data_IF_749460175131
#
_entry.id   IF_749460175131
#
_cell.length_a   1.000
_cell.length_b   1.000
_cell.length_c   1.000
_cell.angle_alpha   90.00
_cell.angle_beta   90.00
_cell.angle_gamma   90.00
#
_symmetry.space_group_name_H-M   'P 1'
#
loop_
_entity.id
_entity.type
_entity.pdbx_description
1 polymer ?
#
# COMPACT_ATOMS: atom_id res chain seq x y z
N UNK A 1 3.37 -30.08 2.66
CA UNK A 1 3.41 -30.79 3.57
C UNK A 1 1.71 -29.43 3.72
N UNK A 2 0.37 -30.58 4.27
CA UNK A 2 -0.66 -30.23 4.21
C UNK A 2 -0.38 -29.36 5.30
N UNK A 3 -1.47 -28.12 5.28
CA UNK A 3 -1.74 -27.17 6.25
C UNK A 3 -2.75 -27.60 6.95
N UNK A 4 -2.83 -27.49 8.40
CA UNK A 4 -3.45 -28.35 9.48
C UNK A 4 -4.92 -27.17 8.96
N UNK A 5 -6.35 -28.37 8.72
CA UNK A 5 -7.43 -27.50 8.35
C UNK A 5 -7.94 -28.24 9.64
N UNK A 6 -9.06 -26.26 10.14
CA UNK A 6 -9.88 -27.02 11.13
C UNK A 6 -11.12 -27.57 11.30
N UNK A 7 -10.82 -28.67 11.61
CA UNK A 7 -12.29 -29.84 12.12
C UNK A 7 -12.92 -29.59 13.14
N UNK A 8 -14.58 -29.93 12.59
CA UNK A 8 -14.96 -29.98 14.32
C UNK A 8 -14.30 -30.14 15.37
N UNK A 9 -13.46 -31.09 15.43
CA UNK A 9 -13.41 -31.76 17.05
C UNK A 9 -12.28 -30.31 17.50
N UNK A 10 -11.27 -29.57 16.56
CA UNK A 10 -10.20 -28.73 17.10
C UNK A 10 -11.32 -27.48 17.48
N UNK A 11 -12.52 -27.36 16.61
CA UNK A 11 -13.08 -25.76 17.13
C UNK A 11 -14.42 -26.27 18.03
N UNK A 12 -14.68 -27.22 18.64
CA UNK A 12 -15.66 -27.58 19.64
C UNK A 12 -14.39 -28.26 20.97
N UNK A 13 -13.17 -28.05 20.71
CA UNK A 13 -12.43 -28.69 22.04
C UNK A 13 -12.14 -27.03 22.90
N UNK A 14 -12.41 -27.36 24.29
CA UNK A 14 -11.83 -26.34 25.14
C UNK A 14 -10.53 -26.70 25.46
N UNK A 15 -9.93 -25.60 25.60
CA UNK A 15 -8.35 -25.14 25.84
C UNK A 15 -8.39 -25.04 27.29
N UNK A 16 -7.05 -25.80 27.53
CA UNK A 16 -6.46 -26.14 29.05
C UNK A 16 -7.02 -25.04 30.14
N UNK A 17 -7.64 -24.56 30.74
CA UNK A 17 -7.71 -23.63 31.48
C UNK A 17 -8.41 -22.41 30.84
N UNK A 18 -9.67 -22.76 29.79
CA UNK A 18 -10.65 -21.98 29.07
C UNK A 18 -11.88 -23.01 29.74
N UNK A 19 -13.04 -21.83 29.68
CA UNK A 19 -14.93 -22.68 29.87
C UNK A 19 -15.51 -22.77 28.53
N UNK A 20 -14.92 -22.47 27.68
CA UNK A 20 -15.83 -22.77 26.32
C UNK A 20 -14.50 -22.87 24.89
N UNK A 21 -15.14 -23.79 24.12
CA UNK A 21 -14.39 -23.53 22.64
C UNK A 21 -14.65 -22.16 22.02
N UNK A 22 -13.68 -22.77 20.79
CA UNK A 22 -13.74 -21.63 20.05
C UNK A 22 -14.70 -20.82 19.56
N UNK A 23 -16.34 -21.99 19.34
CA UNK A 23 -17.36 -22.27 18.59
C UNK A 23 -18.12 -21.42 19.81
N UNK A 24 -17.92 -22.06 21.37
CA UNK A 24 -18.51 -22.19 22.38
C UNK A 24 -18.27 -20.07 22.45
N UNK A 25 -17.09 -19.67 23.03
CA UNK A 25 -16.87 -18.51 22.41
C UNK A 25 -17.70 -17.28 21.14
N UNK A 26 -17.80 -17.74 20.73
CA UNK A 26 -17.96 -16.86 19.10
C UNK A 26 -19.54 -16.80 19.36
N UNK A 27 -20.24 -17.69 19.19
CA UNK A 27 -21.79 -17.96 19.80
C UNK A 27 -22.32 -17.25 21.14
N UNK A 28 -21.44 -17.09 22.26
CA UNK A 28 -21.44 -16.84 23.56
C UNK A 28 -21.40 -14.82 23.49
N UNK A 29 -20.41 -14.47 22.82
CA UNK A 29 -19.72 -13.00 22.48
C UNK A 29 -21.24 -12.58 21.49
N UNK A 30 -21.68 -12.98 20.40
CA UNK A 30 -22.71 -12.52 19.84
C UNK A 30 -24.26 -12.94 20.14
N UNK A 31 -24.39 -13.79 21.49
CA UNK A 31 -25.68 -13.69 21.76
C UNK A 31 -25.89 -12.78 22.95
N UNK A 32 -25.23 -12.28 23.61
CA UNK A 32 -24.88 -11.60 25.14
C UNK A 32 -24.92 -10.08 25.27
N UNK A 33 -25.10 -9.83 23.70
CA UNK A 33 -25.10 -8.58 23.97
C UNK A 33 -26.58 -7.81 23.22
N UNK A 34 -26.61 -6.97 23.16
CA UNK A 34 -27.64 -5.68 23.44
C UNK A 34 -28.57 -5.72 22.08
N UNK A 35 -27.36 -5.76 20.99
CA UNK A 35 -27.56 -5.56 20.13
C UNK A 35 -27.37 -7.33 18.89
N UNK A 36 -28.00 -8.51 19.83
CA UNK A 36 -27.46 -9.65 19.12
C UNK A 36 -28.60 -9.87 18.02
N UNK A 37 -29.91 -9.36 18.09
CA UNK A 37 -30.80 -9.74 17.58
C UNK A 37 -31.01 -8.60 16.15
N UNK A 38 -29.92 -7.87 16.07
CA UNK A 38 -29.52 -7.08 14.48
C UNK A 38 -28.30 -7.69 13.88
N UNK A 39 -27.56 -8.54 14.63
CA UNK A 39 -26.89 -9.51 13.56
C UNK A 39 -27.23 -10.65 12.44
N UNK A 40 -26.89 -9.88 11.13
CA UNK A 40 -26.94 -10.50 10.36
C UNK A 40 -26.33 -11.85 10.07
N UNK A 41 -25.17 -12.13 10.28
CA UNK A 41 -24.30 -13.07 10.07
C UNK A 41 -23.06 -12.87 11.17
N UNK A 42 -22.74 -14.05 11.57
CA UNK A 42 -21.62 -14.32 12.98
C UNK A 42 -20.73 -15.59 11.93
N UNK A 43 -19.42 -14.52 11.31
CA UNK A 43 -18.58 -15.34 10.79
C UNK A 43 -17.30 -15.60 11.03
N UNK A 44 -16.70 -16.94 11.35
CA UNK A 44 -15.41 -17.25 11.64
C UNK A 44 -14.93 -17.30 10.48
N UNK A 45 -13.43 -16.88 10.61
CA UNK A 45 -12.45 -16.65 9.60
C UNK A 45 -11.37 -17.07 10.29
N UNK A 46 -10.85 -18.34 9.59
CA UNK A 46 -9.90 -19.39 9.75
C UNK A 46 -8.30 -18.60 8.67
N UNK A 47 -7.19 -18.16 9.45
CA UNK A 47 -6.17 -18.53 8.34
C UNK A 47 -5.90 -19.67 7.46
N UNK A 48 -6.22 -21.06 8.05
CA UNK A 48 -5.92 -22.01 7.42
C UNK A 48 -7.90 -22.93 6.94
N UNK A 49 -7.44 -23.60 5.54
CA UNK A 49 -9.00 -23.85 5.94
C UNK A 49 -10.30 -25.11 6.89
N UNK A 50 -10.95 -25.05 6.34
CA UNK A 50 -11.89 -25.97 7.09
C UNK A 50 -12.12 -27.17 6.49
N UNK A 51 -12.45 -28.24 7.20
CA UNK A 51 -12.66 -29.32 7.20
C UNK A 51 -13.93 -29.82 8.37
N UNK A 52 -15.02 -29.73 7.70
CA UNK A 52 -16.30 -29.46 8.47
C UNK A 52 -17.49 -30.78 8.44
N UNK A 53 -16.94 -31.70 7.27
CA UNK A 53 -17.84 -33.09 6.87
C UNK A 53 -19.29 -32.23 6.18
N UNK A 54 -19.26 -31.32 4.80
CA UNK A 54 -20.06 -31.59 4.12
C UNK A 54 -21.13 -32.54 3.78
N UNK A 55 -22.12 -31.87 3.30
CA UNK A 55 -23.04 -32.79 2.58
C UNK A 55 -22.64 -33.13 1.29
N UNK A 56 -22.28 -32.20 0.03
CA UNK A 56 -21.54 -32.29 -1.08
C UNK A 56 -20.26 -32.52 -1.22
N UNK A 57 -19.63 -32.57 -1.81
CA UNK A 57 -18.13 -32.65 -2.51
C UNK A 57 -17.69 -31.47 -3.24
N UNK A 58 -18.52 -29.99 -2.75
CA UNK A 58 -18.88 -29.11 -3.12
C UNK A 58 -17.78 -28.12 -2.51
N UNK A 59 -16.67 -27.06 -3.19
CA UNK A 59 -15.64 -26.54 -2.45
C UNK A 59 -16.43 -24.90 -2.27
N UNK A 60 -17.02 -25.05 -1.44
CA UNK A 60 -17.59 -23.56 -1.01
C UNK A 60 -16.69 -22.48 0.07
N UNK A 61 -16.85 -21.44 -0.58
CA UNK A 61 -16.45 -20.19 -0.26
C UNK A 61 -16.45 -19.94 1.11
N UNK A 62 -17.87 -20.08 1.41
CA UNK A 62 -18.96 -19.84 2.56
C UNK A 62 -19.89 -20.89 3.04
N UNK A 63 -18.72 -21.63 3.86
CA UNK A 63 -19.97 -23.07 4.24
C UNK A 63 -20.78 -22.29 5.67
N UNK A 64 -22.24 -22.85 5.37
CA UNK A 64 -23.30 -22.29 6.41
C UNK A 64 -23.69 -24.18 6.91
N UNK A 65 -24.48 -23.60 8.54
CA UNK A 65 -24.92 -24.47 8.90
C UNK A 65 -25.49 -26.03 8.02
N UNK A 66 -26.65 -25.15 7.03
CA UNK A 66 -27.41 -26.36 6.21
C UNK A 66 -26.24 -26.67 5.27
N UNK A 67 -25.25 -26.47 5.49
CA UNK A 67 -24.24 -27.20 4.25
C UNK A 67 -23.26 -28.05 4.91
N UNK A 68 -23.38 -28.82 6.48
CA UNK A 68 -23.03 -29.39 6.98
C UNK A 68 -23.48 -30.66 6.97
N UNK A 69 -22.76 -32.29 7.71
CA UNK A 69 -23.77 -33.15 8.08
C UNK A 69 -23.95 -33.25 8.82
N UNK A 70 -25.40 -34.27 8.97
CA UNK A 70 -25.87 -34.49 10.48
C UNK A 70 -24.87 -34.97 11.75
N UNK A 71 -23.95 -35.44 11.28
CA UNK A 71 -22.79 -36.08 12.08
C UNK A 71 -22.16 -35.12 12.67
N UNK A 72 -22.05 -33.85 11.88
CA UNK A 72 -20.26 -32.51 12.15
C UNK A 72 -22.07 -31.68 13.35
N UNK A 73 -23.15 -31.72 12.47
CA UNK A 73 -24.25 -30.78 13.42
C UNK A 73 -24.44 -31.22 14.67
N UNK A 74 -24.64 -32.91 15.16
CA UNK A 74 -24.87 -33.36 16.38
C UNK A 74 -23.65 -32.96 17.21
N UNK A 75 -22.22 -33.26 17.04
CA UNK A 75 -21.55 -32.97 17.41
C UNK A 75 -21.57 -31.67 17.68
N UNK A 76 -21.74 -30.29 17.29
CA UNK A 76 -21.48 -29.23 17.89
C UNK A 76 -22.45 -29.06 18.72
N UNK A 77 -24.21 -29.41 18.33
CA UNK A 77 -24.88 -29.34 19.55
C UNK A 77 -24.77 -30.02 20.90
N UNK A 78 -23.97 -31.11 20.85
CA UNK A 78 -23.73 -31.60 21.60
C UNK A 78 -22.54 -31.10 22.95
N UNK A 79 -21.80 -30.54 22.01
CA UNK A 79 -20.84 -29.16 22.51
C UNK A 79 -21.32 -28.10 23.04
N UNK A 80 -21.98 -27.41 22.31
CA UNK A 80 -22.85 -26.52 22.60
C UNK A 80 -23.30 -26.69 23.83
N UNK A 81 -24.25 -27.46 24.34
CA UNK A 81 -25.14 -28.18 25.26
C UNK A 81 -24.51 -28.83 26.29
N UNK A 82 -22.85 -29.14 26.42
CA UNK A 82 -21.99 -29.24 27.64
C UNK A 82 -21.54 -28.12 27.74
N UNK A 83 -21.30 -27.02 27.20
CA UNK A 83 -20.90 -25.90 27.16
C UNK A 83 -21.70 -24.45 28.18
N UNK A 84 -22.54 -24.35 27.71
CA UNK A 84 -23.73 -23.14 27.72
C UNK A 84 -25.10 -23.81 27.91
N UNK A 85 -25.33 -24.97 27.94
CA UNK A 85 -27.11 -25.68 28.26
C UNK A 85 -28.01 -25.20 27.27
N UNK A 86 -27.50 -24.68 26.28
CA UNK A 86 -28.23 -24.53 25.10
C UNK A 86 -27.76 -24.88 24.06
N UNK A 87 -28.38 -26.40 23.12
CA UNK A 87 -28.10 -26.98 22.03
C UNK A 87 -28.63 -26.12 20.46
N UNK A 88 -29.31 -25.27 20.69
CA UNK A 88 -29.39 -23.93 19.56
C UNK A 88 -28.31 -23.52 18.99
N UNK A 89 -28.38 -24.01 17.56
CA UNK A 89 -27.07 -23.41 16.94
C UNK A 89 -27.70 -22.14 16.34
N UNK A 90 -27.18 -20.85 16.33
CA UNK A 90 -27.51 -19.64 15.31
C UNK A 90 -27.68 -20.21 13.75
N UNK A 91 -28.71 -20.01 12.92
CA UNK A 91 -28.76 -20.04 11.90
C UNK A 91 -27.65 -18.97 10.95
N UNK A 92 -27.46 -17.99 11.70
CA UNK A 92 -26.49 -17.18 10.60
C UNK A 92 -25.13 -17.12 10.92
N UNK A 93 -24.92 -18.66 11.33
CA UNK A 93 -23.07 -18.85 11.33
C UNK A 93 -22.44 -19.33 10.47
N UNK A 94 -21.77 -18.40 9.95
CA UNK A 94 -21.00 -18.99 8.82
C UNK A 94 -19.27 -19.05 8.97
N UNK A 95 -18.50 -20.53 8.22
CA UNK A 95 -17.62 -20.24 8.09
C UNK A 95 -16.74 -19.54 6.76
N UNK A 96 -16.16 -18.55 6.90
CA UNK A 96 -15.71 -18.23 5.73
C UNK A 96 -14.10 -18.93 5.19
N UNK A 97 -13.80 -19.75 4.28
CA UNK A 97 -12.60 -20.24 3.92
C UNK A 97 -11.61 -18.85 3.09
N UNK A 98 -10.38 -18.71 3.95
CA UNK A 98 -9.44 -17.34 3.56
C UNK A 98 -9.29 -18.03 1.58
N UNK A 99 -9.17 -16.67 1.05
CA UNK A 99 -8.59 -16.75 -0.21
C UNK A 99 -7.05 -16.66 -0.36
N UNK A 100 -7.18 -16.01 0.79
CA UNK A 100 -5.25 -16.68 1.17
C UNK A 100 -4.50 -17.54 1.46
N UNK A 101 -3.99 -18.14 0.53
CA UNK A 101 -3.38 -19.73 1.00
C UNK A 101 -2.16 -18.89 1.64
N UNK A 102 -1.92 -19.35 2.75
CA UNK A 102 -1.13 -19.09 3.49
C UNK A 102 0.26 -19.65 2.97
N UNK A 103 0.05 -20.81 2.27
CA UNK A 103 2.06 -21.32 1.87
C UNK A 103 2.68 -19.90 0.75
N UNK A 104 1.85 -18.94 -0.08
CA UNK A 104 1.83 -18.42 -0.96
C UNK A 104 1.40 -17.07 -0.26
N UNK A 105 1.10 -16.51 0.60
CA UNK A 105 0.75 -15.17 0.78
C UNK A 105 1.43 -14.28 0.37
N UNK A 106 3.21 -14.58 0.92
CA UNK A 106 4.41 -13.92 0.71
C UNK A 106 4.30 -13.39 -1.02
N UNK A 107 4.21 -14.30 -2.19
CA UNK A 107 4.64 -14.46 -2.92
C UNK A 107 3.39 -13.33 -3.95
N UNK A 108 1.79 -13.49 -2.92
CA UNK A 108 1.15 -12.74 -3.54
C UNK A 108 1.13 -11.46 -2.97
N UNK A 109 1.43 -11.29 -2.20
CA UNK A 109 1.78 -9.77 -2.20
C UNK A 109 2.63 -9.04 -2.46
N UNK A 110 3.92 -9.57 -2.46
CA UNK A 110 5.32 -9.10 -3.56
C UNK A 110 4.31 -9.21 -5.23
N UNK A 111 3.62 -9.80 -6.01
CA UNK A 111 3.09 -9.57 -6.86
C UNK A 111 1.87 -8.65 -7.09
N UNK A 112 1.56 -8.18 -6.19
CA UNK A 112 0.34 -7.15 -5.65
C UNK A 112 1.39 -5.94 -5.80
N UNK A 113 2.58 -6.05 -5.11
CA UNK A 113 3.23 -4.95 -5.05
C UNK A 113 3.84 -4.27 -6.19
N UNK A 114 4.27 -5.67 -7.29
CA UNK A 114 4.71 -5.33 -8.51
C UNK A 114 3.79 -4.95 -9.45
N UNK A 115 1.89 -5.28 -9.14
CA UNK A 115 1.07 -4.55 -10.35
C UNK A 115 0.91 -3.24 -9.49
N UNK A 116 0.88 -2.70 -8.76
CA UNK A 116 0.92 -1.73 -7.81
C UNK A 116 2.16 -0.19 -8.55
N UNK A 117 3.12 -1.00 -8.92
CA UNK A 117 4.42 -0.36 -9.02
C UNK A 117 4.43 0.36 -10.95
N UNK A 118 3.67 -1.16 -11.36
CA UNK A 118 3.33 -1.04 -12.96
C UNK A 118 2.66 -0.30 -13.20
N UNK A 119 1.50 -0.10 -12.32
CA UNK A 119 0.73 0.93 -12.53
C UNK A 119 1.37 2.49 -12.23
N UNK A 120 1.39 2.27 -11.04
CA UNK A 120 2.11 3.56 -10.51
C UNK A 120 3.34 4.31 -11.50
N UNK A 121 3.99 3.55 -12.42
CA UNK A 121 5.34 4.02 -12.76
C UNK A 121 5.83 3.12 -14.35
N UNK A 122 4.76 3.34 -15.33
CA UNK A 122 4.94 2.37 -16.10
C UNK A 122 5.79 2.16 -17.10
N UNK A 123 6.56 0.87 -17.36
CA UNK A 123 7.70 0.45 -17.45
C UNK A 123 9.08 0.81 -17.31
N UNK A 124 8.73 0.64 -15.74
CA UNK A 124 9.98 1.15 -14.42
C UNK A 124 10.36 -0.23 -13.81
N UNK A 125 11.69 -0.64 -13.78
CA UNK A 125 12.04 -1.65 -13.43
C UNK A 125 12.07 -1.57 -11.81
N UNK A 126 11.37 -2.31 -10.66
CA UNK A 126 11.10 -2.57 -9.66
C UNK A 126 11.51 -3.94 -9.18
N UNK A 127 12.22 -3.71 -8.05
CA UNK A 127 12.81 -4.96 -7.12
C UNK A 127 11.05 -4.78 -5.86
N UNK A 128 10.16 -5.42 -6.12
CA UNK A 128 8.93 -5.59 -5.57
C UNK A 128 9.36 -6.40 -3.92
N UNK A 129 10.45 -7.81 -4.27
CA UNK A 129 10.52 -8.15 -3.17
C UNK A 129 11.46 -7.32 -2.00
N UNK A 130 12.76 -6.57 -2.42
CA UNK A 130 12.95 -5.64 -1.48
C UNK A 130 11.78 -4.53 -1.10
N UNK A 131 10.34 -4.14 -2.11
CA UNK A 131 9.85 -3.00 -1.08
C UNK A 131 9.21 -4.19 -0.15
N UNK A 132 8.24 -5.40 -0.73
CA UNK A 132 7.64 -5.79 0.20
C UNK A 132 8.47 -6.17 1.78
N UNK A 133 9.65 -6.40 1.53
CA UNK A 133 10.82 -6.63 3.17
C UNK A 133 10.97 -5.27 3.58
N UNK A 134 10.53 -4.84 2.99
CA UNK A 134 11.21 -3.13 3.75
C UNK A 134 9.92 -2.76 4.59
N UNK A 135 8.54 -2.91 3.40
CA UNK A 135 7.72 -2.63 4.44
C UNK A 135 7.13 -3.59 5.61
N UNK A 136 7.14 -5.32 5.60
CA UNK A 136 7.13 -5.91 6.30
C UNK A 136 7.41 -5.78 7.51
N UNK A 137 8.69 -5.59 7.28
CA UNK A 137 9.92 -5.20 8.66
C UNK A 137 9.52 -4.15 9.32
N UNK A 138 9.15 -2.78 8.96
CA UNK A 138 8.45 -1.96 9.50
C UNK A 138 7.58 -2.16 10.34
N UNK A 139 6.08 -3.12 9.30
CA UNK A 139 5.05 -3.53 10.11
C UNK A 139 5.46 -4.37 11.54
N UNK A 140 6.17 -5.09 10.72
CA UNK A 140 6.67 -5.83 12.20
C UNK A 140 6.98 -5.42 13.72
N UNK A 141 8.16 -4.39 12.97
CA UNK A 141 8.92 -3.06 13.99
C UNK A 141 7.62 -2.60 14.89
N UNK A 142 6.86 -1.94 14.25
CA UNK A 142 5.37 -0.91 14.65
C UNK A 142 5.11 -1.26 15.65
N UNK A 143 4.51 -3.16 15.18
CA UNK A 143 3.52 -3.99 15.80
C UNK A 143 4.00 -4.80 16.98
N UNK A 144 4.82 -4.58 17.03
CA UNK A 144 5.97 -4.89 18.24
C UNK A 144 5.98 -3.84 19.22
N UNK A 145 5.41 -2.68 18.75
CA UNK A 145 5.43 -1.29 20.15
C UNK A 145 3.83 -1.61 21.13
N UNK A 146 4.52 -2.01 21.81
CA UNK A 146 3.11 -2.13 23.16
C UNK A 146 2.62 -0.52 23.76
N UNK A 147 4.03 0.10 24.11
CA UNK A 147 3.32 1.19 24.98
C UNK A 147 2.42 2.55 24.36
N UNK A 148 1.37 2.99 25.20
CA UNK A 148 0.01 3.93 24.44
C UNK A 148 1.57 5.08 24.50
N UNK A 149 0.43 6.31 23.57
CA UNK A 149 0.72 7.48 23.71
C UNK A 149 -0.21 8.40 23.51
N UNK A 150 0.41 9.62 24.53
CA UNK A 150 -0.26 10.70 24.46
C UNK A 150 -0.46 11.69 23.76
N UNK A 151 0.08 11.71 22.75
CA UNK A 151 0.13 12.75 22.18
C UNK A 151 -0.47 11.73 20.39
N UNK A 152 -0.98 12.25 19.84
CA UNK A 152 -1.65 11.10 18.49
C UNK A 152 0.01 11.45 17.76
N UNK A 153 0.43 12.73 17.40
CA UNK A 153 1.16 12.92 16.20
C UNK A 153 2.04 11.69 16.77
N UNK A 154 2.55 11.49 17.94
CA UNK A 154 3.85 10.66 18.53
C UNK A 154 2.78 9.25 18.16
N UNK A 155 1.92 9.15 18.07
CA UNK A 155 1.37 7.44 18.07
C UNK A 155 1.28 7.51 16.42
N UNK A 156 1.37 8.38 15.21
CA UNK A 156 1.60 8.08 14.13
C UNK A 156 2.79 7.79 13.59
N UNK A 157 3.58 8.41 14.30
CA UNK A 157 5.21 8.10 13.97
C UNK A 157 5.37 6.75 14.54
N UNK A 158 5.25 6.32 15.45
CA UNK A 158 5.60 5.24 15.98
C UNK A 158 4.59 4.15 15.75
N UNK A 159 3.30 4.18 15.65
CA UNK A 159 2.55 3.06 15.33
C UNK A 159 1.95 3.09 13.77
N UNK A 160 2.09 4.19 13.01
CA UNK A 160 1.58 3.90 12.25
C UNK A 160 2.24 3.86 10.59
N UNK A 161 1.92 2.94 9.70
CA UNK A 161 2.75 3.39 8.00
C UNK A 161 1.66 4.59 7.62
N UNK A 162 2.55 5.30 7.11
CA UNK A 162 1.57 6.59 6.93
C UNK A 162 1.94 5.79 4.90
N UNK A 163 1.14 6.63 4.21
CA UNK A 163 0.88 6.40 2.65
C UNK A 163 2.14 7.28 2.04
N UNK A 164 3.10 7.87 2.48
CA UNK A 164 4.35 8.87 2.25
C UNK A 164 5.36 8.12 2.11
N UNK A 165 5.19 7.31 3.58
CA UNK A 165 6.46 6.78 4.01
C UNK A 165 6.51 5.21 3.09
N UNK A 166 5.35 4.55 2.30
CA UNK A 166 5.14 3.41 2.01
C UNK A 166 6.01 3.91 -0.02
N UNK A 167 5.51 4.81 -0.34
CA UNK A 167 5.65 5.76 -1.45
C UNK A 167 6.72 5.93 -1.40
N UNK A 168 7.77 6.43 -1.15
CA UNK A 168 9.43 6.64 -0.67
C UNK A 168 9.74 5.38 -0.68
N UNK A 169 9.25 4.23 -0.01
CA UNK A 169 9.83 2.88 -0.11
C UNK A 169 9.55 2.22 -1.20
N UNK A 170 8.33 2.54 -1.94
CA UNK A 170 8.21 1.93 -3.44
C UNK A 170 9.62 2.58 -4.49
N UNK A 171 9.32 3.93 -4.35
CA UNK A 171 10.54 4.56 -4.80
C UNK A 171 12.16 4.58 -5.31
N UNK A 172 12.31 4.39 -3.73
CA UNK A 172 13.92 3.49 -3.22
C UNK A 172 14.26 2.31 -3.94
N UNK A 173 13.15 1.27 -4.68
CA UNK A 173 13.47 0.42 -4.99
C UNK A 173 12.85 0.69 -6.22
N UNK A 174 12.49 1.16 -6.78
CA UNK A 174 12.30 1.64 -8.13
C UNK A 174 13.22 2.15 -9.05
N UNK A 175 13.75 1.68 -10.27
CA UNK A 175 14.58 2.17 -11.18
C UNK A 175 13.58 3.17 -11.99
N UNK A 176 13.58 4.29 -12.72
CA UNK A 176 12.71 4.56 -12.99
C UNK A 176 13.42 4.42 -14.61
N UNK A 177 12.59 4.69 -15.93
CA UNK A 177 12.89 4.01 -16.82
C UNK A 177 13.17 5.75 -17.13
N UNK A 178 14.44 5.86 -18.32
CA UNK A 178 14.66 7.10 -18.92
C UNK A 178 15.82 8.10 -18.00
N UNK A 179 15.10 8.11 -16.38
CA UNK A 179 16.37 8.37 -15.64
C UNK A 179 17.82 8.57 -15.97
N UNK A 180 18.62 7.75 -16.46
CA UNK A 180 19.89 8.06 -16.43
C UNK A 180 19.91 8.74 -17.62
N UNK A 181 19.13 8.86 -18.43
CA UNK A 181 19.11 9.78 -19.71
C UNK A 181 18.76 10.69 -19.55
N UNK A 182 18.02 10.96 -18.28
CA UNK A 182 17.70 12.66 -18.24
C UNK A 182 18.75 13.13 -17.28
N UNK A 183 19.67 12.16 -16.48
CA UNK A 183 20.71 13.14 -15.93
C UNK A 183 21.85 12.82 -16.24
N UNK A 184 22.27 12.42 -17.73
CA UNK A 184 22.78 12.24 -18.60
C UNK A 184 23.23 13.84 -18.95
N UNK A 185 22.11 14.53 -20.04
CA UNK A 185 21.60 15.62 -20.08
C UNK A 185 21.55 16.59 -18.92
N UNK A 186 21.03 16.14 -17.63
CA UNK A 186 21.30 17.65 -16.82
C UNK A 186 22.52 17.40 -16.79
N UNK A 187 23.77 16.69 -16.75
CA UNK A 187 25.26 16.27 -16.35
C UNK A 187 25.77 17.46 -17.43
N UNK A 188 25.00 17.29 -18.77
CA UNK A 188 25.65 18.35 -19.87
C UNK A 188 25.23 19.77 -19.66
N UNK A 189 23.92 20.00 -18.80
CA UNK A 189 23.63 21.01 -18.97
C UNK A 189 24.16 22.02 -17.66
N UNK A 190 24.74 21.67 -16.62
CA UNK A 190 25.43 21.68 -15.61
C UNK A 190 27.16 22.16 -15.69
N UNK A 191 27.44 21.43 -16.60
CA UNK A 191 29.23 21.65 -17.16
C UNK A 191 28.89 23.41 -17.96
N UNK A 192 27.78 23.26 -18.93
CA UNK A 192 27.80 24.62 -19.50
C UNK A 192 27.13 25.44 -18.65
N UNK A 193 26.57 25.56 -17.47
CA UNK A 193 26.17 26.17 -16.58
C UNK A 193 27.59 26.54 -15.44
N UNK A 194 28.23 25.89 -15.80
CA UNK A 194 29.74 26.27 -14.57
C UNK A 194 29.54 25.80 -12.90
N UNK A 195 28.10 24.89 -13.50
CA UNK A 195 27.95 24.53 -11.55
C UNK A 195 29.51 23.41 -10.93
N UNK A 196 29.13 24.18 -9.96
CA UNK A 196 30.34 23.26 -8.58
C UNK A 196 29.36 21.95 -8.42
N UNK A 197 30.05 21.27 -7.66
CA UNK A 197 29.45 20.11 -6.95
C UNK A 197 28.74 20.55 -5.62
N UNK A 198 28.68 21.77 -4.91
CA UNK A 198 27.79 21.90 -4.14
C UNK A 198 26.55 22.86 -4.69
N UNK A 199 26.67 23.25 -5.69
CA UNK A 199 25.73 23.74 -6.53
C UNK A 199 24.75 22.97 -7.28
N UNK A 200 25.20 21.81 -7.86
CA UNK A 200 24.63 20.89 -8.97
C UNK A 200 23.95 19.77 -7.71
N UNK A 201 24.08 19.53 -6.90
CA UNK A 201 23.94 18.51 -5.98
C UNK A 201 22.20 18.72 -5.91
N UNK A 202 21.72 19.40 -4.77
CA UNK A 202 20.97 20.13 -4.78
C UNK A 202 19.53 20.18 -5.53
N UNK A 203 20.00 20.58 -6.91
CA UNK A 203 19.53 20.82 -8.40
C UNK A 203 18.92 18.68 -8.74
N UNK A 204 20.03 18.42 -8.93
CA UNK A 204 19.80 17.00 -8.72
C UNK A 204 19.00 16.32 -8.42
N UNK A 205 19.16 16.21 -6.66
CA UNK A 205 18.17 15.73 -6.29
C UNK A 205 16.85 15.94 -6.35
N UNK A 206 16.65 17.14 -7.16
CA UNK A 206 15.14 18.02 -7.16
C UNK A 206 14.81 17.58 -8.60
N UNK A 207 15.66 17.36 -9.36
CA UNK A 207 14.89 16.61 -10.71
C UNK A 207 14.79 15.14 -10.63
N UNK A 208 15.46 14.53 -9.81
CA UNK A 208 15.52 13.18 -9.27
C UNK A 208 13.79 13.03 -8.83
N UNK A 209 13.50 13.86 -8.16
CA UNK A 209 12.03 14.14 -7.56
C UNK A 209 11.05 14.71 -8.47
N UNK A 210 11.16 15.35 -9.24
CA UNK A 210 10.57 16.09 -9.95
C UNK A 210 10.05 15.05 -11.29
N UNK A 211 11.28 14.10 -11.98
CA UNK A 211 11.21 12.96 -12.94
C UNK A 211 10.07 11.73 -12.43
N UNK A 212 9.90 11.64 -10.93
CA UNK A 212 8.99 10.42 -10.41
C UNK A 212 7.69 11.30 -10.28
N UNK A 213 7.43 12.19 -9.67
CA UNK A 213 6.28 13.40 -9.72
C UNK A 213 5.08 13.26 -11.13
N UNK A 214 6.57 13.72 -12.29
CA UNK A 214 5.95 13.44 -13.60
C UNK A 214 5.52 12.24 -14.23
N UNK A 215 5.92 10.70 -13.71
CA UNK A 215 4.79 9.94 -13.91
C UNK A 215 3.27 9.92 -13.26
N UNK A 216 3.42 10.19 -12.40
CA UNK A 216 2.09 10.31 -12.14
C UNK A 216 1.88 12.01 -11.92
N UNK A 217 1.46 12.37 -12.57
CA UNK A 217 1.14 14.22 -12.65
C UNK A 217 -0.63 14.64 -11.66
N UNK A 218 0.33 15.53 -10.16
CA UNK A 218 -0.98 16.03 -9.88
C UNK A 218 -1.46 17.13 -10.67
N UNK A 219 -2.91 17.26 -10.43
CA UNK A 219 -3.48 18.74 -11.34
C UNK A 219 -2.41 20.28 -11.32
N UNK A 220 -1.81 20.21 -10.09
CA UNK A 220 -0.63 20.82 -9.72
C UNK A 220 0.23 20.82 -10.74
N UNK A 221 1.05 19.80 -11.14
CA UNK A 221 2.20 19.25 -11.66
C UNK A 221 1.77 19.76 -13.14
N UNK A 222 0.41 19.57 -13.61
CA UNK A 222 0.33 19.61 -15.08
C UNK A 222 0.16 21.08 -15.65
N UNK A 223 -0.87 22.08 -14.16
CA UNK A 223 -0.72 23.40 -14.61
C UNK A 223 0.90 24.40 -14.67
N UNK A 224 1.51 23.76 -13.70
CA UNK A 224 3.36 24.13 -13.77
C UNK A 224 3.61 24.11 -15.10
N UNK A 225 4.11 22.61 -15.28
CA UNK A 225 4.15 22.11 -16.70
C UNK A 225 3.73 23.22 -18.00
N UNK A 226 2.50 23.01 -18.11
CA UNK A 226 1.82 24.45 -19.32
C UNK A 226 3.02 25.51 -19.17
N UNK A 227 2.65 26.06 -17.74
CA UNK A 227 3.11 27.74 -17.67
C UNK A 227 4.54 27.65 -17.88
N UNK A 228 5.45 26.80 -17.78
CA UNK A 228 6.82 26.60 -18.02
C UNK A 228 6.96 26.33 -19.65
N UNK A 229 6.04 25.25 -20.40
CA UNK A 229 6.14 25.00 -21.28
C UNK A 229 5.96 26.38 -22.63
N UNK A 230 4.78 26.95 -21.95
CA UNK A 230 4.63 28.11 -22.71
C UNK A 230 5.69 29.81 -21.96
N UNK A 231 6.74 29.59 -21.15
CA UNK A 231 7.53 30.64 -20.58
C UNK A 231 8.33 30.09 -21.66
N UNK A 232 9.12 28.85 -22.04
CA UNK A 232 9.68 28.94 -23.11
C UNK A 232 9.59 29.00 -24.21
N UNK A 233 8.42 28.62 -24.90
CA UNK A 233 8.35 28.95 -26.50
C UNK A 233 8.46 30.87 -26.06
N UNK A 234 8.01 31.36 -24.97
CA UNK A 234 8.28 32.74 -25.15
C UNK A 234 9.52 33.15 -25.18
N UNK A 235 10.25 32.19 -24.25
CA UNK A 235 12.02 32.56 -24.17
C UNK A 235 12.52 32.46 -25.34
N UNK A 236 12.16 31.63 -26.59
CA UNK A 236 12.86 31.35 -27.78
C UNK A 236 13.52 30.00 -27.64
N UNK A 237 12.99 29.23 -27.01
CA UNK A 237 13.26 27.31 -26.48
C UNK A 237 13.99 26.75 -28.01
N UNK A 238 14.77 26.48 -28.39
CA UNK A 238 15.72 26.47 -29.39
C UNK A 238 16.33 26.83 -30.96
N UNK A 239 15.87 28.22 -30.55
CA UNK A 239 16.57 29.36 -31.34
C UNK A 239 17.55 30.35 -29.96
N UNK A 240 17.80 30.58 -29.11
CA UNK A 240 18.47 30.63 -28.10
C UNK A 240 19.48 29.76 -27.52
N UNK A 241 20.95 29.89 -28.32
CA UNK A 241 21.92 29.34 -28.03
C UNK A 241 22.74 29.29 -26.63
N UNK A 242 22.17 30.29 -25.50
CA UNK A 242 22.84 30.21 -24.21
C UNK A 242 21.61 30.37 -23.47
N UNK A 243 22.37 28.57 -22.71
CA UNK A 243 21.24 27.95 -21.65
C UNK A 243 20.89 28.76 -20.07
N UNK A 244 21.85 29.81 -20.27
CA UNK A 244 22.22 30.58 -18.80
C UNK A 244 20.88 32.01 -19.04
N UNK A 245 20.85 32.30 -20.50
CA UNK A 245 20.28 33.84 -20.49
C UNK A 245 18.64 32.97 -20.66
N UNK A 246 18.59 31.69 -21.72
CA UNK A 246 17.16 31.42 -21.25
C UNK A 246 16.78 31.07 -19.70
N UNK A 247 17.36 29.94 -19.12
CA UNK A 247 16.89 30.15 -18.06
C UNK A 247 16.40 31.27 -17.12
N UNK A 248 17.17 32.20 -17.15
CA UNK A 248 16.94 33.56 -16.19
C UNK A 248 15.55 34.29 -17.22
N UNK A 249 15.46 34.12 -18.83
CA UNK A 249 14.54 34.47 -19.17
C UNK A 249 13.16 33.72 -18.79
N UNK A 250 12.84 32.60 -18.61
CA UNK A 250 11.89 31.70 -18.23
C UNK A 250 11.97 32.15 -16.71
N UNK A 251 12.61 32.45 -15.32
CA UNK A 251 12.49 32.36 -14.33
C UNK A 251 11.94 33.95 -14.32
N UNK A 252 12.32 34.94 -15.55
CA UNK A 252 11.60 36.34 -15.29
C UNK A 252 10.25 36.55 -16.03
N UNK A 253 9.84 35.24 -16.54
CA UNK A 253 8.22 35.21 -17.18
C UNK A 253 7.24 34.78 -16.56
N UNK A 254 7.70 33.99 -15.50
CA UNK A 254 6.92 32.69 -14.60
C UNK A 254 6.72 34.24 -13.68
N UNK A 255 5.23 34.02 -13.26
CA UNK A 255 4.04 34.69 -12.06
C UNK A 255 4.24 34.27 -10.89
N UNK A 256 5.19 35.18 -9.99
CA UNK A 256 5.54 35.03 -8.36
C UNK A 256 4.10 33.56 -8.02
N UNK A 257 2.80 34.09 -8.66
CA UNK A 257 1.97 32.92 -7.73
C UNK A 257 2.64 30.82 -7.92
N UNK A 258 3.27 31.01 -9.26
CA UNK A 258 3.39 29.76 -9.37
C UNK A 258 5.37 29.26 -8.81
N UNK A 259 5.79 30.65 -8.78
CA UNK A 259 7.32 30.27 -7.96
C UNK A 259 7.15 30.39 -6.58
N UNK A 260 5.90 30.32 -5.76
CA UNK A 260 5.55 30.34 -4.75
C UNK A 260 5.11 28.91 -4.51
N UNK A 261 4.60 28.37 -5.56
CA UNK A 261 3.87 26.98 -5.49
C UNK A 261 4.91 26.16 -5.70
N UNK A 262 5.99 26.00 -6.09
CA UNK A 262 7.20 25.25 -6.81
C UNK A 262 7.97 25.27 -5.32
N UNK A 263 8.36 26.66 -4.48
CA UNK A 263 9.26 26.22 -3.35
C UNK A 263 10.46 27.47 -3.11
N UNK A 264 11.65 26.72 -3.20
CA UNK A 264 12.78 27.03 -3.34
C UNK A 264 13.30 27.50 -4.72
N UNK A 265 14.26 28.74 -4.75
CA UNK A 265 14.61 29.32 -6.01
C UNK A 265 15.15 28.31 -6.74
N UNK A 266 16.46 27.28 -5.84
CA UNK A 266 16.69 26.24 -6.68
C UNK A 266 15.63 25.58 -6.73
N UNK A 267 14.57 24.90 -6.57
CA UNK A 267 14.10 23.96 -6.95
C UNK A 267 12.71 24.72 -8.47
N UNK A 268 12.84 26.14 -8.30
CA UNK A 268 12.37 26.89 -9.33
C UNK A 268 13.13 26.03 -10.71
N UNK A 269 14.69 26.88 -10.31
CA UNK A 269 15.21 26.48 -11.72
C UNK A 269 15.74 24.82 -12.17
N UNK A 270 15.41 24.07 -10.90
CA UNK A 270 15.63 22.88 -11.49
C UNK A 270 14.42 22.00 -12.39
N UNK A 271 13.16 22.82 -12.38
CA UNK A 271 12.12 22.55 -12.64
C UNK A 271 12.11 23.15 -14.32
N UNK A 272 12.68 24.24 -14.44
CA UNK A 272 12.89 24.83 -15.84
C UNK A 272 13.78 23.94 -16.32
N UNK A 273 15.06 23.31 -15.87
CA UNK A 273 15.71 22.59 -16.56
C UNK A 273 15.30 21.41 -16.96
N UNK A 274 14.54 20.36 -16.01
CA UNK A 274 13.64 19.51 -16.29
C UNK A 274 12.82 19.47 -17.29
N UNK A 275 12.12 20.34 -17.59
CA UNK A 275 11.22 20.62 -18.40
C UNK A 275 12.13 21.08 -19.61
N UNK A 276 13.23 21.63 -19.46
CA UNK A 276 14.09 21.68 -21.21
C UNK A 276 14.68 20.43 -21.73
N UNK A 277 14.87 19.42 -20.53
CA UNK A 277 15.24 17.95 -20.81
C UNK A 277 14.25 17.06 -21.05
N UNK A 278 12.49 17.60 -20.26
CA UNK A 278 11.89 16.82 -21.03
C UNK A 278 10.80 16.83 -22.13
N UNK A 279 11.53 18.27 -22.21
CA UNK A 279 10.63 18.98 -23.71
C UNK A 279 10.54 18.12 -25.16
N UNK A 280 9.47 17.13 -25.67
CA UNK A 280 9.31 17.04 -26.61
C UNK A 280 9.04 18.42 -27.94
N UNK A 281 9.51 19.35 -27.57
CA UNK A 281 9.12 21.12 -28.06
C UNK A 281 9.51 20.89 -29.60
#
# INVERSE_FOLDING_TARGET
MATPKYNIDNLTKIKKGEKNSVIGRLIHSASTKAFSKKIDHINLVASCNFDLGLNSELELEIISIGNLNEKSIDKLKAALLSEMGNSDIPPNIRFIVPKLHIQEQQGQVIGKVAELVEYLFPNSHCNSVNIYRTLIDELLRKGCVTYDYTKWDELLINKALTSEKVIKTIQTHTSVHGNEQIMRDFDSIASELGLNFLAKKPLQNSIERLHIERMNPSSLAITIKREIENALRKAGFGVNSDIKLLINDVENLLSDSIKNKIGLSHEVKATIIYEIIASEI
#
